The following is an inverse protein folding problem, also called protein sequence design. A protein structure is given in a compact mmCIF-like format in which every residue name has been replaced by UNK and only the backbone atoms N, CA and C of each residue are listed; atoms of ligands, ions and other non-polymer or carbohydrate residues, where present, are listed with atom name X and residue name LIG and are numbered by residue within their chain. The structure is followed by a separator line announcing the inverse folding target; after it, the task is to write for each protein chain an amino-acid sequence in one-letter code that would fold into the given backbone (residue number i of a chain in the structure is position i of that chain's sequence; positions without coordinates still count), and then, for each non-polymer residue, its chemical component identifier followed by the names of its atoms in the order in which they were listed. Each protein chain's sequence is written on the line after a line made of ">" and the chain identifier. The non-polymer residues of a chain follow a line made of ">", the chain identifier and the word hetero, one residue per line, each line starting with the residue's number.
data_IF_775510263719
#
_entry.id   IF_775510263719
#
_cell.length_a   1.000
_cell.length_b   1.000
_cell.length_c   1.000
_cell.angle_alpha   90.00
_cell.angle_beta   90.00
_cell.angle_gamma   90.00
#
_symmetry.space_group_name_H-M   'P 1'
#
loop_
_entity.id
_entity.type
_entity.pdbx_description
1 polymer ?
#
# COMPACT_ATOMS: atom_id res chain seq x y z
N UNK A 1 62.00 -47.02 42.90
CA UNK A 1 61.42 -45.45 43.02
C UNK A 1 60.31 -45.34 41.92
N UNK A 2 59.05 -45.00 41.70
CA UNK A 2 58.25 -44.67 40.84
C UNK A 2 57.76 -43.47 40.68
N UNK A 3 58.32 -42.85 39.89
CA UNK A 3 58.02 -40.88 39.46
C UNK A 3 57.01 -41.16 38.73
N UNK A 4 55.67 -40.69 39.30
CA UNK A 4 54.23 -40.35 39.24
C UNK A 4 54.32 -39.02 38.31
N UNK A 5 54.45 -38.91 36.87
CA UNK A 5 54.11 -37.96 36.24
C UNK A 5 53.13 -37.59 36.21
N UNK A 6 52.25 -36.52 36.87
CA UNK A 6 50.76 -35.96 36.55
C UNK A 6 50.94 -34.79 35.66
N UNK A 7 50.13 -35.09 34.34
CA UNK A 7 50.01 -34.88 33.32
C UNK A 7 48.68 -33.72 33.32
N UNK A 8 49.00 -32.54 33.90
CA UNK A 8 47.97 -31.62 33.98
C UNK A 8 47.42 -31.25 32.58
N UNK A 9 46.14 -31.66 32.19
CA UNK A 9 45.25 -31.28 31.51
C UNK A 9 44.92 -30.23 31.34
N UNK A 10 45.10 -28.75 30.65
CA UNK A 10 44.97 -27.37 30.97
C UNK A 10 43.54 -27.72 29.61
N UNK A 11 42.26 -26.95 30.06
CA UNK A 11 40.83 -27.46 29.41
C UNK A 11 40.96 -25.95 29.25
N UNK A 12 41.27 -25.07 28.13
CA UNK A 12 41.17 -24.20 27.26
C UNK A 12 39.96 -24.05 27.34
N UNK A 13 38.73 -23.58 28.30
CA UNK A 13 37.64 -23.27 27.90
C UNK A 13 37.60 -21.73 26.79
N UNK A 14 37.19 -22.16 25.39
CA UNK A 14 37.29 -21.01 24.82
C UNK A 14 35.53 -20.70 24.53
N UNK A 15 35.72 -19.64 25.52
CA UNK A 15 34.18 -18.63 25.33
C UNK A 15 33.98 -18.60 24.30
N UNK A 16 32.67 -19.20 23.57
CA UNK A 16 32.54 -18.91 22.24
C UNK A 16 31.57 -17.70 22.52
N UNK A 17 31.65 -15.94 22.52
CA UNK A 17 31.20 -14.95 22.35
C UNK A 17 30.85 -14.99 21.47
N UNK A 18 29.25 -15.61 21.05
CA UNK A 18 28.19 -15.32 19.99
C UNK A 18 27.98 -13.66 19.98
N UNK A 19 28.26 -12.99 18.95
CA UNK A 19 27.88 -12.34 18.42
C UNK A 19 26.41 -12.06 17.78
N UNK A 20 25.62 -11.79 18.63
CA UNK A 20 24.30 -11.70 17.98
C UNK A 20 24.20 -10.65 18.00
N UNK A 21 24.50 -9.99 16.49
CA UNK A 21 24.43 -9.45 15.49
C UNK A 21 22.34 -9.10 15.49
N UNK A 22 22.48 -8.04 15.78
CA UNK A 22 21.09 -7.30 15.68
C UNK A 22 21.11 -6.90 13.99
N UNK A 23 20.58 -7.64 13.12
CA UNK A 23 19.78 -7.27 12.09
C UNK A 23 18.78 -6.32 11.94
N UNK A 24 18.61 -5.41 11.80
CA UNK A 24 17.10 -4.14 11.74
C UNK A 24 16.66 -5.63 10.64
N UNK A 25 15.13 -5.70 10.86
CA UNK A 25 14.42 -6.69 10.04
C UNK A 25 14.30 -5.56 8.80
N UNK A 26 15.07 -6.03 7.62
CA UNK A 26 15.20 -5.54 6.46
C UNK A 26 13.98 -4.76 5.51
N UNK A 27 13.52 -3.82 5.88
CA UNK A 27 12.54 -2.68 5.51
C UNK A 27 11.94 -4.02 4.30
N UNK A 28 10.77 -4.89 4.08
CA UNK A 28 10.12 -5.50 3.28
C UNK A 28 9.76 -4.25 2.55
N UNK A 29 10.31 -4.10 0.81
CA UNK A 29 10.01 -3.04 -0.31
C UNK A 29 8.45 -3.66 0.07
N UNK A 30 7.68 -2.68 0.25
CA UNK A 30 6.16 -2.91 -0.13
C UNK A 30 5.89 -2.96 -1.31
N UNK A 31 5.54 -3.95 -1.92
CA UNK A 31 5.61 -4.02 -3.37
C UNK A 31 3.61 -3.99 -3.60
N UNK A 32 3.77 -2.73 -4.40
CA UNK A 32 2.26 -2.34 -4.50
C UNK A 32 1.88 -3.96 -5.50
N UNK A 33 0.36 -4.05 -5.34
CA UNK A 33 -0.34 -5.30 -6.05
C UNK A 33 -0.92 -4.46 -7.19
N UNK A 34 -1.84 -4.44 -8.23
CA UNK A 34 -2.36 -4.38 -9.02
C UNK A 34 -4.07 -5.50 -8.89
N UNK A 35 -4.82 -4.53 -8.15
CA UNK A 35 -6.36 -5.39 -7.89
C UNK A 35 -7.28 -5.81 -8.70
N UNK A 36 -7.70 -6.82 -8.81
CA UNK A 36 -9.04 -7.13 -9.95
C UNK A 36 -10.28 -6.18 -9.36
N UNK A 37 -11.26 -6.29 -10.38
CA UNK A 37 -12.23 -5.80 -10.34
C UNK A 37 -12.98 -6.13 -9.21
N UNK A 38 -13.16 -7.73 -8.91
CA UNK A 38 -13.66 -8.40 -7.85
C UNK A 38 -12.93 -8.21 -6.22
N UNK A 39 -11.52 -7.78 -6.48
CA UNK A 39 -10.67 -7.19 -5.26
C UNK A 39 -11.04 -5.58 -4.75
N UNK A 40 -11.46 -5.07 -5.70
CA UNK A 40 -12.19 -3.69 -5.86
C UNK A 40 -13.18 -3.72 -5.02
N UNK A 41 -14.09 -4.69 -5.48
CA UNK A 41 -15.50 -4.72 -5.01
C UNK A 41 -15.64 -5.50 -3.72
N UNK A 42 -14.68 -6.02 -3.36
CA UNK A 42 -14.66 -6.79 -1.85
C UNK A 42 -13.87 -5.49 -1.13
N UNK A 43 -13.60 -4.50 -1.42
CA UNK A 43 -12.40 -3.59 -0.18
C UNK A 43 -12.59 -2.55 -0.28
N UNK A 44 -13.38 -1.58 -1.23
CA UNK A 44 -13.57 -0.23 -1.51
C UNK A 44 -14.63 0.14 -0.45
N UNK A 45 -16.16 -0.64 -0.69
CA UNK A 45 -17.31 -0.70 0.20
C UNK A 45 -17.31 0.03 1.73
N UNK A 46 -17.11 1.02 1.64
CA UNK A 46 -16.83 1.42 3.25
C UNK A 46 -15.56 2.13 3.71
N UNK A 47 -14.75 2.37 2.40
CA UNK A 47 -13.11 2.76 2.73
C UNK A 47 -13.30 4.42 2.47
N UNK A 48 -12.60 4.67 3.11
CA UNK A 48 -11.90 6.41 3.44
C UNK A 48 -10.82 6.11 2.70
N UNK A 49 -10.52 6.96 1.67
CA UNK A 49 -9.29 7.73 1.32
C UNK A 49 -8.95 9.04 1.58
N UNK A 50 -8.17 9.80 2.40
CA UNK A 50 -7.61 11.23 2.53
C UNK A 50 -6.38 10.86 2.62
N UNK A 51 -5.50 12.39 2.52
CA UNK A 51 -4.53 12.92 2.88
C UNK A 51 -4.52 13.52 4.13
N UNK A 52 -5.74 13.28 4.82
CA UNK A 52 -6.24 13.90 6.07
C UNK A 52 -5.94 15.01 6.72
N UNK A 53 -5.85 15.86 5.32
CA UNK A 53 -5.38 17.71 5.26
C UNK A 53 -6.40 18.59 4.43
N UNK A 54 -6.84 18.01 3.42
CA UNK A 54 -7.40 19.00 2.05
C UNK A 54 -8.26 18.04 1.20
N UNK A 55 -8.00 16.81 1.43
CA UNK A 55 -8.93 16.04 0.44
C UNK A 55 -9.64 14.78 1.59
N UNK A 56 -10.65 14.14 0.79
CA UNK A 56 -11.20 13.06 1.64
C UNK A 56 -12.33 12.58 0.58
N UNK A 57 -11.89 11.21 0.20
CA UNK A 57 -13.42 10.45 -0.53
C UNK A 57 -13.72 9.57 0.09
N UNK A 58 -15.01 8.88 0.37
CA UNK A 58 -15.49 7.37 1.41
C UNK A 58 -16.34 7.29 0.11
N UNK A 59 -16.00 5.86 -0.12
CA UNK A 59 -16.94 5.31 -1.00
C UNK A 59 -18.04 4.15 -0.08
N UNK A 60 -19.04 5.17 -0.31
CA UNK A 60 -20.16 4.35 0.30
C UNK A 60 -20.74 2.99 -0.67
N UNK A 61 -21.16 2.01 0.35
CA UNK A 61 -21.79 0.98 -0.42
C UNK A 61 -22.64 0.60 -1.12
N UNK A 62 -23.35 1.96 -1.20
CA UNK A 62 -24.92 1.66 -2.03
C UNK A 62 -23.95 3.09 -3.43
N UNK A 63 -22.70 3.07 -4.05
CA UNK A 63 -22.31 3.35 -5.04
C UNK A 63 -22.11 5.22 -5.02
N UNK A 64 -22.51 5.63 -4.00
CA UNK A 64 -22.16 7.07 -3.64
C UNK A 64 -20.80 7.49 -3.65
N UNK A 65 -20.24 8.00 -3.89
CA UNK A 65 -18.81 8.43 -3.67
C UNK A 65 -18.84 9.90 -2.73
N UNK A 66 -19.09 10.37 -2.01
CA UNK A 66 -19.16 11.36 -0.96
C UNK A 66 -17.27 12.14 -0.92
N UNK A 67 -17.18 13.21 -1.48
CA UNK A 67 -15.64 14.01 -1.63
C UNK A 67 -16.13 15.15 -0.71
N UNK A 68 -14.85 14.96 -0.30
CA UNK A 68 -14.30 16.44 0.72
C UNK A 68 -13.44 17.14 -0.13
N UNK A 69 -12.78 18.33 0.18
CA UNK A 69 -12.45 19.18 -1.05
C UNK A 69 -12.27 20.36 0.02
N UNK A 70 -11.16 20.85 0.70
CA UNK A 70 -10.82 22.31 1.21
C UNK A 70 -12.00 22.46 2.08
N UNK A 71 -12.36 21.55 2.87
CA UNK A 71 -13.94 22.10 3.56
C UNK A 71 -15.13 21.78 3.16
N UNK A 72 -15.51 21.60 1.59
CA UNK A 72 -16.63 21.46 0.82
C UNK A 72 -16.68 20.25 0.34
N UNK A 73 -17.68 19.77 1.17
CA UNK A 73 -18.70 18.32 0.29
C UNK A 73 -19.10 18.22 -1.08
N UNK A 74 -19.21 17.34 -1.70
CA UNK A 74 -19.69 17.32 -2.95
C UNK A 74 -20.12 15.56 -3.06
N UNK A 75 -21.17 15.22 -3.71
CA UNK A 75 -21.61 13.91 -4.44
C UNK A 75 -20.99 13.35 -5.38
N UNK A 76 -20.20 12.06 -5.74
CA UNK A 76 -20.19 11.73 -7.36
C UNK A 76 -21.03 10.06 -6.73
N UNK A 77 -20.31 9.73 -7.71
CA UNK A 77 -20.52 8.11 -7.77
C UNK A 77 -19.40 7.03 -8.28
N UNK A 78 -19.02 6.18 -7.94
CA UNK A 78 -17.96 5.05 -8.36
C UNK A 78 -18.71 3.72 -8.18
N UNK A 79 -18.10 3.14 -9.42
CA UNK A 79 -18.56 1.51 -10.04
C UNK A 79 -16.88 0.63 -10.32
N UNK A 80 -17.15 -0.52 -10.35
CA UNK A 80 -15.89 -1.12 -10.75
C UNK A 80 -16.33 -1.77 -11.86
N UNK A 81 -15.35 -1.27 -12.84
CA UNK A 81 -15.71 -1.93 -14.43
C UNK A 81 -14.48 -2.75 -14.89
N UNK A 82 -14.53 -3.24 -15.29
CA UNK A 82 -13.09 -4.13 -16.02
C UNK A 82 -11.81 -4.02 -15.18
N UNK A 83 -11.83 -4.51 -13.86
CA UNK A 83 -10.92 -4.25 -13.19
C UNK A 83 -10.27 -2.98 -12.74
N UNK A 84 -11.07 -1.69 -13.16
CA UNK A 84 -10.87 -0.59 -12.47
C UNK A 84 -12.06 0.04 -11.57
N UNK A 85 -11.81 1.26 -10.86
CA UNK A 85 -12.28 1.24 -10.23
C UNK A 85 -12.72 3.18 -11.09
N UNK A 86 -14.23 3.16 -11.03
CA UNK A 86 -14.47 4.31 -12.41
C UNK A 86 -15.40 5.39 -11.26
N UNK A 87 -14.98 6.35 -11.60
CA UNK A 87 -15.80 7.77 -10.70
C UNK A 87 -16.20 8.55 -11.55
N UNK A 88 -17.31 9.00 -10.87
CA UNK A 88 -17.91 10.39 -11.81
C UNK A 88 -18.30 11.05 -10.46
N UNK A 89 -17.47 12.21 -10.45
CA UNK A 89 -17.59 13.45 -10.07
C UNK A 89 -17.84 14.27 -9.98
N UNK A 90 -19.15 14.46 -11.23
CA UNK A 90 -19.55 15.64 -11.70
C UNK A 90 -19.27 16.70 -12.16
N UNK A 91 -18.52 17.84 -11.77
CA UNK A 91 -17.67 19.17 -12.13
C UNK A 91 -16.90 19.23 -11.56
N UNK A 92 -16.24 17.97 -10.05
CA UNK A 92 -15.02 18.02 -9.80
C UNK A 92 -13.93 17.26 -10.42
N UNK A 93 -12.88 18.05 -9.69
CA UNK A 93 -11.50 17.37 -10.65
C UNK A 93 -11.76 15.40 -10.17
N UNK A 94 -10.91 15.07 -10.75
CA UNK A 94 -10.85 13.45 -10.28
C UNK A 94 -11.36 12.20 -11.05
N UNK A 95 -12.88 12.79 -12.27
CA UNK A 95 -13.54 11.53 -12.52
C UNK A 95 -12.93 10.63 -13.67
N UNK A 96 -13.26 9.93 -13.72
CA UNK A 96 -12.90 8.92 -14.84
C UNK A 96 -12.15 7.25 -14.38
N UNK A 97 -11.78 6.43 -15.45
CA UNK A 97 -11.77 5.21 -14.50
C UNK A 97 -9.93 5.16 -14.18
N UNK A 98 -9.49 4.24 -13.29
CA UNK A 98 -8.72 3.95 -12.77
C UNK A 98 -8.09 2.60 -12.25
N UNK A 99 -7.00 2.10 -12.99
CA UNK A 99 -6.07 1.18 -12.37
C UNK A 99 -5.86 1.58 -11.07
N UNK A 100 -5.88 0.42 -10.11
CA UNK A 100 -5.57 0.40 -8.50
C UNK A 100 -4.72 -0.76 -8.24
N UNK A 101 -3.75 -0.10 -7.39
CA UNK A 101 -3.07 -0.48 -6.89
C UNK A 101 -2.41 -0.92 -5.14
N UNK A 102 -2.62 -1.51 -4.61
CA UNK A 102 -2.40 -1.34 -3.43
C UNK A 102 -0.84 -2.45 -2.46
N UNK A 103 -0.51 -1.63 -1.49
CA UNK A 103 0.59 -2.12 -0.19
C UNK A 103 0.21 -2.04 0.60
N UNK A 104 -0.22 -3.06 1.79
CA UNK A 104 -0.62 -2.49 2.89
C UNK A 104 -2.01 -1.75 2.89
N UNK A 105 -1.87 -0.46 3.64
CA UNK A 105 -3.00 0.63 3.20
C UNK A 105 -2.80 1.35 2.65
N UNK A 106 -1.80 1.53 1.78
CA UNK A 106 -1.61 2.25 0.56
C UNK A 106 -2.28 2.23 -0.67
N UNK A 107 -2.90 2.81 -0.96
CA UNK A 107 -3.87 3.00 -2.75
C UNK A 107 -2.73 3.69 -3.59
N UNK A 108 -2.40 3.00 -4.44
CA UNK A 108 -2.51 4.26 -5.83
C UNK A 108 -3.25 4.00 -6.77
N UNK A 109 -3.52 5.00 -7.74
CA UNK A 109 -4.58 5.14 -8.33
C UNK A 109 -4.13 5.68 -9.79
N UNK A 110 -3.84 4.78 -11.14
CA UNK A 110 -3.35 5.38 -12.19
C UNK A 110 -4.31 5.25 -13.14
N UNK A 111 -4.85 5.97 -13.61
CA UNK A 111 -5.61 6.54 -15.08
C UNK A 111 -5.26 5.56 -16.11
N UNK A 112 -6.27 4.95 -16.71
CA UNK A 112 -6.03 3.68 -17.62
C UNK A 112 -5.48 4.49 -19.06
N UNK A 113 -4.31 3.66 -19.55
CA UNK A 113 -4.14 4.52 -21.17
C UNK A 113 -4.68 4.65 -22.35
N UNK A 114 -5.94 4.25 -21.89
CA UNK A 114 -7.15 4.36 -23.09
C UNK A 114 -7.52 5.71 -23.03
N UNK A 115 -7.75 5.83 -21.82
CA UNK A 115 -7.94 7.37 -21.23
C UNK A 115 -6.77 8.26 -21.50
N UNK A 116 -5.77 8.27 -21.35
CA UNK A 116 -4.27 8.70 -21.41
C UNK A 116 -4.54 9.34 -23.18
N UNK A 117 -5.07 7.97 -23.96
CA UNK A 117 -4.96 8.02 -25.25
C UNK A 117 -6.02 9.00 -25.79
N UNK A 118 -6.93 9.24 -24.98
CA UNK A 118 -8.06 10.02 -25.66
C UNK A 118 -7.81 12.10 -25.24
N UNK A 119 -6.68 11.94 -24.19
CA UNK A 119 -6.25 13.22 -24.16
C UNK A 119 -6.81 13.64 -22.95
N UNK A 120 -6.95 12.46 -22.16
CA UNK A 120 -7.65 12.95 -20.58
C UNK A 120 -6.12 12.90 -19.57
N UNK A 121 -5.74 12.43 -19.96
CA UNK A 121 -3.67 12.60 -18.67
C UNK A 121 -3.26 13.95 -19.41
N UNK A 122 -3.46 15.13 -18.50
CA UNK A 122 -2.48 16.16 -18.06
C UNK A 122 -1.00 14.96 -17.66
N UNK A 123 -0.16 15.68 -18.32
CA UNK A 123 1.43 14.71 -17.31
C UNK A 123 1.95 16.38 -17.17
N UNK A 124 1.76 15.82 -15.35
CA UNK A 124 1.82 17.21 -14.52
C UNK A 124 3.37 16.06 -14.42
N UNK A 125 4.29 16.91 -14.93
CA UNK A 125 5.68 17.41 -14.51
C UNK A 125 6.00 17.65 -13.33
#
# INVERSE_FOLDING_TARGET
>A
MSSTTKKQLAAATTALLGVFAFQPPAAAEQKFQKLTGAQIQAKFPGMELTDEAHWGEVFERNGTLTITSMGHKSAGKWRVQKDQLCLDTGNEPGGGCYEVWLSGRNVEAEKSDLECALGGCASET
#
